data_IF_577831805460
#
_entry.id   IF_577831805460
#
_cell.length_a   1.000
_cell.length_b   1.000
_cell.length_c   1.000
_cell.angle_alpha   90.00
_cell.angle_beta   90.00
_cell.angle_gamma   90.00
#
_symmetry.space_group_name_H-M   'P 1'
#
loop_
_entity.id
_entity.type
_entity.pdbx_description
1 polymer ?
#
# COMPACT_ATOMS: atom_id res chain seq x y z
N UNK A 1 -47.77 32.69 42.49
CA UNK A 1 -49.03 31.62 42.60
C UNK A 1 -48.73 32.35 40.81
N UNK A 2 -48.24 31.20 39.79
CA UNK A 2 -48.80 31.15 38.32
C UNK A 2 -48.23 30.34 37.49
N UNK A 3 -48.88 28.70 37.16
CA UNK A 3 -48.70 27.96 36.37
C UNK A 3 -49.31 28.58 34.81
N UNK A 4 -48.75 28.60 34.24
CA UNK A 4 -49.17 28.01 32.88
C UNK A 4 -48.16 26.97 32.03
N UNK A 5 -49.06 25.84 32.06
CA UNK A 5 -48.18 24.54 30.64
C UNK A 5 -49.08 25.24 29.70
N UNK A 6 -48.01 25.20 28.24
CA UNK A 6 -49.15 24.88 27.07
C UNK A 6 -48.59 23.86 26.25
N UNK A 7 -48.86 22.87 25.97
CA UNK A 7 -48.10 21.60 24.46
C UNK A 7 -49.08 22.14 23.49
N UNK A 8 -48.20 21.74 22.55
CA UNK A 8 -48.36 21.48 21.07
C UNK A 8 -48.34 22.05 20.42
N UNK A 9 -47.79 21.86 19.11
CA UNK A 9 -48.23 21.40 18.11
C UNK A 9 -46.72 20.60 17.13
N UNK A 10 -46.97 19.54 16.52
CA UNK A 10 -45.88 18.80 15.74
C UNK A 10 -46.50 19.37 14.25
N UNK A 11 -45.19 19.90 13.05
CA UNK A 11 -45.30 19.79 11.85
C UNK A 11 -43.79 19.33 11.50
N UNK A 12 -43.63 18.21 10.67
CA UNK A 12 -42.37 17.92 9.99
C UNK A 12 -42.08 18.52 8.65
N UNK A 13 -40.70 18.73 8.17
CA UNK A 13 -40.52 18.44 7.09
C UNK A 13 -39.35 19.09 6.19
N UNK A 14 -38.42 18.37 6.22
CA UNK A 14 -36.74 18.18 5.12
C UNK A 14 -36.50 20.09 4.63
N UNK A 15 -35.40 19.27 4.64
CA UNK A 15 -33.88 18.90 4.27
C UNK A 15 -33.10 19.34 3.14
N UNK A 16 -31.87 19.54 4.03
CA UNK A 16 -30.57 18.95 3.30
C UNK A 16 -29.83 19.98 2.36
N UNK A 17 -28.34 20.64 2.74
CA UNK A 17 -27.37 20.11 2.52
C UNK A 17 -26.21 20.51 2.99
N UNK A 18 -25.44 20.08 4.36
CA UNK A 18 -24.19 20.11 4.96
C UNK A 18 -23.86 18.63 4.00
N UNK A 19 -22.82 18.76 2.61
CA UNK A 19 -22.21 17.54 2.61
C UNK A 19 -20.41 18.21 2.62
N UNK A 20 -20.34 18.17 3.97
CA UNK A 20 -18.91 18.34 4.23
C UNK A 20 -18.45 17.65 3.10
N UNK A 21 -17.37 17.32 2.35
CA UNK A 21 -16.49 16.55 1.52
C UNK A 21 -15.54 15.50 2.84
N UNK A 22 -16.24 14.25 2.98
CA UNK A 22 -15.69 13.64 4.15
C UNK A 22 -14.25 12.99 3.11
N UNK A 23 -12.57 13.88 2.98
CA UNK A 23 -11.82 12.86 2.78
C UNK A 23 -11.89 11.45 3.69
N UNK A 24 -12.15 10.70 3.55
CA UNK A 24 -12.26 9.68 4.59
C UNK A 24 -10.80 9.39 4.32
N UNK A 25 -10.06 9.58 5.28
CA UNK A 25 -8.89 8.29 5.45
C UNK A 25 -9.21 7.44 6.63
N UNK A 26 -9.04 6.47 5.43
CA UNK A 26 -9.14 5.09 6.40
C UNK A 26 -7.72 4.39 6.98
N UNK A 27 -7.67 4.74 8.14
CA UNK A 27 -6.92 4.01 8.78
C UNK A 27 -6.22 2.47 8.66
N UNK A 28 -5.39 1.99 8.22
CA UNK A 28 -4.96 0.60 7.92
C UNK A 28 -4.67 -0.35 9.67
N UNK A 29 -5.16 -1.25 9.48
CA UNK A 29 -4.81 -2.50 10.72
C UNK A 29 -3.79 -3.25 10.80
N UNK A 30 -3.10 -3.43 11.02
CA UNK A 30 -1.93 -4.63 11.38
C UNK A 30 -2.48 -5.84 11.51
N UNK A 31 -3.21 -6.77 11.19
CA UNK A 31 -3.76 -7.70 12.01
C UNK A 31 -3.17 -8.47 12.27
N UNK A 32 -1.80 -9.16 11.68
CA UNK A 32 -0.46 -10.16 12.49
C UNK A 32 0.73 -9.33 11.62
N UNK A 33 1.98 -8.64 13.12
CA UNK A 33 3.13 -8.64 12.86
C UNK A 33 4.04 -10.15 13.05
N UNK A 34 4.59 -10.44 12.36
CA UNK A 34 5.73 -11.71 12.24
C UNK A 34 7.29 -11.11 12.13
N UNK A 35 8.33 -11.06 12.95
CA UNK A 35 8.98 -10.50 13.41
C UNK A 35 10.13 -11.15 13.53
N UNK A 36 11.23 -11.62 12.46
CA UNK A 36 12.24 -12.55 12.87
C UNK A 36 13.67 -11.68 12.86
N UNK A 37 13.57 -10.90 14.09
CA UNK A 37 14.70 -10.18 14.95
C UNK A 37 16.20 -11.20 15.32
N UNK A 38 17.07 -10.68 14.49
CA UNK A 38 18.31 -11.36 14.36
C UNK A 38 19.44 -10.16 15.26
N UNK A 39 19.61 -10.45 16.56
CA UNK A 39 21.13 -9.58 17.11
C UNK A 39 21.88 -10.98 17.76
N UNK A 40 23.14 -11.06 17.35
CA UNK A 40 23.99 -12.00 17.89
C UNK A 40 24.72 -11.32 19.84
N UNK A 41 24.84 -12.11 20.39
CA UNK A 41 25.65 -12.29 20.85
C UNK A 41 26.41 -13.45 21.58
N UNK A 42 27.68 -14.43 21.10
CA UNK A 42 28.12 -15.79 21.43
C UNK A 42 27.86 -16.62 21.84
N UNK A 43 27.95 -17.82 21.33
CA UNK A 43 28.50 -19.11 22.29
C UNK A 43 26.89 -19.85 21.75
N UNK A 44 26.85 -20.80 20.78
CA UNK A 44 26.92 -22.16 20.43
C UNK A 44 25.44 -22.37 20.42
N UNK A 45 24.84 -22.30 19.29
CA UNK A 45 23.14 -23.15 18.59
C UNK A 45 22.60 -22.35 18.04
N UNK A 46 22.48 -23.37 16.15
CA UNK A 46 21.47 -23.35 15.56
C UNK A 46 21.90 -22.04 14.32
N UNK A 47 22.29 -22.57 13.43
CA UNK A 47 22.22 -21.41 11.95
C UNK A 47 21.15 -21.97 11.19
N UNK A 48 19.97 -20.99 11.03
CA UNK A 48 19.31 -20.88 10.27
C UNK A 48 18.74 -19.83 9.42
N UNK A 49 18.58 -19.54 8.42
CA UNK A 49 19.77 -19.54 7.07
C UNK A 49 19.45 -17.74 6.96
N UNK A 50 20.70 -17.10 6.54
CA UNK A 50 20.56 -15.81 5.74
C UNK A 50 21.31 -16.58 4.11
N UNK A 51 19.76 -15.69 2.97
CA UNK A 51 19.25 -16.30 2.13
C UNK A 51 19.35 -15.11 1.06
N UNK A 52 19.59 -15.27 -0.42
CA UNK A 52 19.81 -14.25 -1.14
C UNK A 52 18.39 -14.08 -1.40
N UNK A 53 18.25 -12.20 -1.58
CA UNK A 53 17.25 -11.80 -1.71
C UNK A 53 16.82 -12.09 -2.94
N UNK A 54 17.34 -12.54 -3.80
CA UNK A 54 16.42 -13.04 -5.06
C UNK A 54 15.71 -14.64 -5.05
N UNK A 55 16.20 -14.79 -4.03
CA UNK A 55 15.30 -16.51 -3.28
C UNK A 55 13.88 -15.87 -2.58
N UNK A 56 13.88 -14.61 -2.13
CA UNK A 56 13.01 -13.94 -1.74
C UNK A 56 11.92 -13.54 -2.62
N UNK A 57 10.37 -14.01 -1.97
CA UNK A 57 9.07 -14.33 -2.92
C UNK A 57 8.81 -12.92 -3.56
N UNK A 58 8.65 -12.17 -2.61
CA UNK A 58 8.22 -10.61 -2.99
C UNK A 58 9.02 -10.09 -3.71
N UNK A 59 10.24 -10.62 -3.30
CA UNK A 59 11.59 -9.66 -4.02
C UNK A 59 11.94 -9.72 -5.41
N UNK A 60 11.88 -11.06 -5.91
CA UNK A 60 12.19 -11.54 -6.94
C UNK A 60 12.33 -10.92 -8.03
N UNK A 61 11.35 -10.13 -8.55
CA UNK A 61 10.62 -9.84 -9.56
C UNK A 61 12.01 -8.01 -9.84
N UNK A 62 12.70 -8.03 -8.58
CA UNK A 62 13.78 -6.38 -8.26
C UNK A 62 15.04 -7.12 -9.70
N UNK A 63 15.16 -6.40 -10.44
CA UNK A 63 16.72 -6.77 -11.41
C UNK A 63 17.50 -6.86 -10.10
N UNK A 64 18.16 -7.48 -9.80
CA UNK A 64 19.36 -8.08 -8.76
C UNK A 64 21.41 -7.78 -9.57
N UNK A 65 20.97 -6.79 -10.81
CA UNK A 65 22.23 -6.73 -11.22
C UNK A 65 23.62 -7.54 -11.14
N UNK A 66 24.38 -7.43 -10.65
CA UNK A 66 25.72 -8.63 -10.79
C UNK A 66 26.00 -8.96 -8.90
N UNK A 67 25.14 -8.45 -8.13
CA UNK A 67 25.03 -8.35 -6.57
C UNK A 67 23.98 -8.91 -5.90
N UNK A 68 23.25 -10.04 -5.85
CA UNK A 68 22.26 -10.51 -5.08
C UNK A 68 22.97 -10.21 -3.74
N UNK A 69 21.85 -9.05 -2.53
CA UNK A 69 21.91 -9.21 -1.27
C UNK A 69 21.95 -10.15 -0.19
N UNK A 70 22.05 -10.38 0.48
CA UNK A 70 21.82 -11.14 1.86
C UNK A 70 20.80 -10.43 2.77
N UNK A 71 19.49 -11.57 2.81
CA UNK A 71 18.83 -10.87 3.78
C UNK A 71 19.22 -11.47 5.19
N UNK A 72 18.97 -10.53 6.07
CA UNK A 72 19.74 -10.71 7.37
C UNK A 72 18.70 -10.12 8.56
N UNK A 73 17.57 -9.53 8.59
CA UNK A 73 16.15 -9.52 9.17
C UNK A 73 15.29 -8.75 8.40
N UNK A 74 13.83 -9.39 8.67
CA UNK A 74 12.81 -9.17 8.27
C UNK A 74 11.73 -9.22 9.01
N UNK A 75 10.31 -8.21 8.85
CA UNK A 75 9.13 -8.26 9.44
C UNK A 75 8.14 -8.38 7.92
N UNK A 76 7.09 -9.20 8.35
CA UNK A 76 6.31 -9.51 7.65
C UNK A 76 4.65 -8.81 8.28
N UNK A 77 4.12 -8.15 7.82
CA UNK A 77 2.83 -7.12 7.98
C UNK A 77 1.22 -7.56 7.14
N UNK A 78 0.57 -8.38 7.80
CA UNK A 78 -0.40 -8.78 7.49
C UNK A 78 -1.38 -7.11 7.66
N UNK A 79 -2.62 -7.04 6.48
CA UNK A 79 -3.21 -6.02 6.84
C UNK A 79 -4.24 -6.21 6.11
N UNK A 80 -5.52 -5.27 6.90
CA UNK A 80 -6.89 -5.05 7.14
C UNK A 80 -6.97 -3.93 5.53
N UNK A 81 -6.71 -3.46 5.47
CA UNK A 81 -6.72 -1.55 5.13
C UNK A 81 -7.38 -1.91 3.62
N UNK A 82 -7.95 -1.49 2.99
CA UNK A 82 -8.73 -1.35 1.99
C UNK A 82 -9.63 -0.10 1.79
N UNK A 83 -10.26 0.18 0.85
CA UNK A 83 -10.37 1.74 0.18
C UNK A 83 -11.41 1.19 -1.07
N UNK A 84 -12.76 1.76 -0.73
CA UNK A 84 -13.82 1.75 -2.20
C UNK A 84 -14.14 2.60 -3.02
N UNK A 85 -13.85 4.08 -2.57
CA UNK A 85 -14.01 5.43 -2.92
C UNK A 85 -13.91 5.69 -4.39
N UNK A 86 -12.90 4.57 -5.27
CA UNK A 86 -12.92 4.90 -6.61
C UNK A 86 -14.13 3.83 -7.44
N UNK A 87 -15.61 5.18 -6.98
CA UNK A 87 -16.05 4.87 -8.62
C UNK A 87 -16.40 2.90 -8.96
N UNK A 88 -16.40 1.78 -7.48
CA UNK A 88 -17.10 0.52 -8.41
C UNK A 88 -15.28 0.44 -8.37
N UNK A 89 -14.25 0.34 -7.94
CA UNK A 89 -12.81 -0.33 -7.66
C UNK A 89 -12.71 -0.14 -6.56
N UNK A 90 -11.97 -1.30 -6.08
CA UNK A 90 -11.63 -1.61 -4.30
C UNK A 90 -10.40 -2.07 -4.60
N UNK A 91 -9.79 -1.07 -4.08
CA UNK A 91 -8.25 -1.36 -3.68
C UNK A 91 -8.33 -2.12 -2.17
N UNK A 92 -7.32 -3.02 -1.98
CA UNK A 92 -6.66 -3.44 -0.91
C UNK A 92 -5.78 -3.99 -0.96
N UNK A 93 -5.00 -3.87 0.17
CA UNK A 93 -3.71 -4.34 0.54
C UNK A 93 -3.66 -5.26 1.71
N UNK A 94 -2.78 -6.43 1.09
CA UNK A 94 -3.05 -7.23 1.81
C UNK A 94 -1.96 -7.63 3.04
N UNK A 95 -0.48 -6.99 2.10
CA UNK A 95 0.64 -7.55 2.70
C UNK A 95 1.93 -6.16 2.50
N UNK A 96 2.35 -6.40 3.66
CA UNK A 96 4.05 -5.32 3.89
C UNK A 96 5.05 -6.17 4.08
N UNK A 97 6.32 -6.33 3.57
CA UNK A 97 7.06 -7.20 3.74
C UNK A 97 8.47 -5.79 3.95
N UNK A 98 9.51 -5.92 5.44
CA UNK A 98 10.46 -5.78 5.37
C UNK A 98 11.53 -6.33 5.40
N UNK A 99 13.09 -5.98 4.52
CA UNK A 99 14.17 -6.74 4.95
C UNK A 99 14.86 -5.82 5.04
N UNK A 100 15.95 -6.27 6.04
CA UNK A 100 17.42 -5.64 6.24
C UNK A 100 18.41 -6.67 5.54
N UNK A 101 19.18 -5.86 4.43
CA UNK A 101 20.07 -6.76 3.78
C UNK A 101 21.41 -5.97 3.72
N UNK A 102 22.67 -6.83 3.43
CA UNK A 102 23.35 -6.19 3.94
C UNK A 102 24.47 -5.62 3.16
N UNK A 103 24.11 -5.15 2.07
CA UNK A 103 24.43 -4.31 0.89
C UNK A 103 24.22 -4.90 -0.57
N UNK A 104 22.39 -4.39 -0.62
CA UNK A 104 22.32 -4.17 -2.18
C UNK A 104 22.72 -3.15 -2.87
N UNK A 105 22.82 -3.14 -3.86
CA UNK A 105 23.25 -2.37 -4.93
C UNK A 105 22.77 -2.68 -6.70
N UNK A 106 21.83 -0.99 -6.68
CA UNK A 106 21.10 -0.94 -7.61
C UNK A 106 22.00 -1.07 -9.12
N UNK A 107 21.46 -0.67 -10.48
CA UNK A 107 22.45 -0.96 -11.50
C UNK A 107 22.78 0.64 -11.82
N UNK A 108 23.04 1.36 -10.82
CA UNK A 108 23.73 2.74 -11.03
C UNK A 108 25.02 2.61 -9.39
N UNK A 109 25.17 1.60 -9.10
CA UNK A 109 25.94 1.47 -7.74
C UNK A 109 25.35 1.99 -6.21
N UNK A 110 23.96 3.12 -6.12
CA UNK A 110 23.34 3.33 -5.34
C UNK A 110 23.29 2.23 -4.08
N UNK A 111 23.44 2.47 -2.85
CA UNK A 111 23.62 1.21 -1.60
C UNK A 111 22.43 1.40 -1.01
N UNK A 112 21.52 0.59 -0.66
CA UNK A 112 20.44 0.02 0.29
C UNK A 112 20.72 -0.86 1.11
N UNK A 113 20.06 -0.36 2.25
CA UNK A 113 20.07 -1.64 3.94
C UNK A 113 18.67 -1.85 3.72
N UNK A 114 17.48 -1.29 3.59
CA UNK A 114 16.23 -1.75 3.88
C UNK A 114 15.35 -1.89 1.73
N UNK A 115 14.71 -3.02 2.36
CA UNK A 115 13.59 -3.01 1.23
C UNK A 115 12.02 -3.18 1.92
N UNK A 116 11.20 -2.53 1.32
CA UNK A 116 9.36 -2.21 1.13
C UNK A 116 9.14 -3.29 0.57
N UNK A 117 8.43 -4.05 0.34
CA UNK A 117 7.30 -5.11 -0.85
C UNK A 117 5.65 -4.20 -0.32
N UNK A 118 4.92 -3.66 -0.91
CA UNK A 118 3.69 -3.90 -0.93
C UNK A 118 2.73 -4.49 -1.83
N UNK A 119 1.90 -5.68 -1.40
CA UNK A 119 1.08 -6.31 -1.79
C UNK A 119 0.17 -5.96 -2.05
N UNK A 120 -0.64 -5.55 -2.97
CA UNK A 120 -2.07 -5.36 -3.11
C UNK A 120 -3.00 -6.01 -4.40
N UNK A 121 -4.42 -5.38 -3.94
CA UNK A 121 -5.27 -5.87 -4.80
C UNK A 121 -6.20 -5.17 -5.67
N UNK A 122 -7.00 -5.03 -6.63
CA UNK A 122 -7.41 -4.05 -7.13
C UNK A 122 -8.81 -4.99 -7.33
N UNK A 123 -10.15 -4.46 -7.39
CA UNK A 123 -10.92 -5.20 -7.71
C UNK A 123 -12.15 -4.69 -8.39
N UNK A 124 -12.54 -5.07 -9.67
CA UNK A 124 -13.51 -4.50 -10.30
C UNK A 124 -15.21 -4.26 -9.69
N UNK A 125 -15.36 -3.70 -8.73
CA UNK A 125 -16.87 -4.38 -8.60
C UNK A 125 -18.32 -3.60 -9.35
N UNK A 126 -18.14 -2.76 -10.73
CA UNK A 126 -18.81 -1.99 -11.92
C UNK A 126 -19.44 -3.32 -12.11
N UNK A 127 -20.99 -3.03 -12.17
CA UNK A 127 -21.71 -3.95 -12.72
C UNK A 127 -22.31 -4.02 -14.28
N UNK A 128 -21.50 -3.09 -14.85
CA UNK A 128 -21.72 -3.20 -16.54
C UNK A 128 -20.86 -2.59 -16.81
N UNK A 129 -19.37 -2.25 -16.67
CA UNK A 129 -18.39 -1.89 -17.14
C UNK A 129 -17.02 -2.24 -17.16
N UNK A 130 -16.49 -2.43 -18.26
CA UNK A 130 -14.82 -2.94 -18.28
C UNK A 130 -14.02 -1.33 -17.82
N UNK A 131 -12.92 -1.68 -17.28
CA UNK A 131 -11.86 -0.24 -17.34
C UNK A 131 -10.76 -0.87 -17.89
N UNK A 132 -10.20 0.28 -17.96
CA UNK A 132 -8.76 0.13 -18.35
C UNK A 132 -8.14 0.89 -17.14
N UNK A 133 -7.08 0.29 -16.65
CA UNK A 133 -6.44 0.90 -15.10
C UNK A 133 -5.29 0.41 -15.25
N UNK A 134 -4.06 1.64 -14.89
CA UNK A 134 -3.02 2.01 -14.58
C UNK A 134 -2.26 2.38 -13.39
N UNK A 135 -1.36 1.71 -12.88
CA UNK A 135 -0.79 1.78 -11.77
C UNK A 135 0.35 3.43 -12.42
N UNK A 136 -0.22 4.44 -11.49
CA UNK A 136 0.90 6.04 -12.22
C UNK A 136 1.65 5.73 -10.75
N UNK A 137 1.86 6.51 -9.78
CA UNK A 137 3.00 6.48 -8.77
C UNK A 137 2.70 6.10 -7.70
N UNK A 138 3.89 5.62 -7.37
CA UNK A 138 3.78 4.95 -5.61
C UNK A 138 5.05 6.05 -5.03
N UNK A 139 4.70 6.33 -4.03
CA UNK A 139 5.44 7.07 -2.91
C UNK A 139 5.30 6.88 -1.19
N UNK A 140 6.82 6.56 -0.61
CA UNK A 140 6.54 6.68 0.44
C UNK A 140 6.41 8.01 1.01
N UNK A 141 5.87 8.18 1.88
CA UNK A 141 5.58 9.78 3.03
C UNK A 141 6.49 9.92 3.91
N UNK A 142 7.41 10.60 4.46
CA UNK A 142 8.10 10.02 5.51
C UNK A 142 7.48 11.31 7.26
N UNK A 143 7.70 11.05 8.30
CA UNK A 143 7.32 12.14 9.05
C UNK A 143 7.85 13.56 9.09
N UNK A 144 9.02 13.20 8.55
CA UNK A 144 10.20 14.22 8.03
C UNK A 144 9.66 15.13 6.88
N UNK A 145 8.67 14.74 6.22
CA UNK A 145 8.36 15.48 4.44
C UNK A 145 9.18 14.64 3.21
N UNK A 146 10.40 14.06 3.35
CA UNK A 146 11.16 13.56 2.66
C UNK A 146 9.66 12.66 2.05
N UNK A 147 10.36 12.24 0.80
CA UNK A 147 9.56 11.34 -0.29
C UNK A 147 10.70 10.17 -0.64
N UNK A 148 10.13 8.98 -0.75
CA UNK A 148 11.11 8.05 -1.29
C UNK A 148 10.27 7.60 -2.03
N UNK A 149 10.61 7.35 -3.56
CA UNK A 149 9.60 6.89 -4.72
C UNK A 149 9.63 5.12 -5.20
N UNK A 150 8.66 4.58 -5.44
CA UNK A 150 8.60 3.38 -5.84
C UNK A 150 8.60 3.16 -6.62
N UNK A 151 9.20 1.38 -6.87
CA UNK A 151 9.64 1.19 -8.02
C UNK A 151 8.58 0.05 -8.46
N UNK A 152 8.55 -0.56 -10.15
CA UNK A 152 7.72 -1.63 -10.16
C UNK A 152 6.33 -1.84 -9.63
N UNK A 153 6.05 -0.62 -9.62
CA UNK A 153 4.35 -0.34 -9.61
C UNK A 153 3.54 -1.17 -10.50
N UNK A 154 3.82 -2.37 -10.28
CA UNK A 154 2.51 -3.33 -11.56
C UNK A 154 2.44 -3.19 -12.76
N UNK A 155 3.79 -3.38 -13.58
CA UNK A 155 4.01 -3.70 -14.76
C UNK A 155 3.44 -4.44 -15.73
N UNK A 156 2.46 -5.17 -14.81
CA UNK A 156 2.01 -6.61 -15.52
C UNK A 156 0.27 -6.69 -16.12
N UNK A 157 0.08 -5.79 -15.92
CA UNK A 157 -1.54 -6.00 -16.36
C UNK A 157 -1.53 -5.31 -17.42
N UNK A 158 -2.72 -6.91 -17.97
CA UNK A 158 -3.01 -6.42 -19.57
C UNK A 158 -3.74 -5.50 -18.86
N UNK A 159 -4.02 -4.02 -19.58
CA UNK A 159 -5.01 -2.65 -19.01
C UNK A 159 -6.05 -3.25 -18.81
N UNK A 160 -6.21 -4.02 -19.72
CA UNK A 160 -8.01 -4.43 -19.48
C UNK A 160 -8.42 -4.90 -18.16
N UNK A 161 -9.54 -4.25 -17.42
CA UNK A 161 -10.17 -5.20 -16.68
C UNK A 161 -11.31 -5.38 -16.33
N UNK A 162 -11.97 -6.93 -16.69
CA UNK A 162 -13.02 -7.01 -16.89
C UNK A 162 -13.99 -6.77 -15.29
N UNK A 163 -15.72 -6.80 -15.43
CA UNK A 163 -16.34 -6.58 -14.43
C UNK A 163 -15.84 -7.64 -13.52
N UNK A 164 -16.35 -7.75 -12.82
CA UNK A 164 -15.73 -8.69 -11.40
C UNK A 164 -14.69 -9.60 -11.27
N UNK A 165 -13.63 -9.17 -11.98
CA UNK A 165 -12.18 -9.58 -11.81
C UNK A 165 -11.27 -8.80 -10.87
N UNK A 166 -10.35 -9.55 -10.47
CA UNK A 166 -9.43 -9.19 -9.19
C UNK A 166 -8.14 -9.49 -9.90
N UNK A 167 -7.16 -8.38 -9.87
CA UNK A 167 -5.73 -8.09 -9.81
C UNK A 167 -4.84 -7.83 -8.76
N UNK A 168 -3.85 -8.86 -8.72
CA UNK A 168 -2.95 -8.19 -7.80
C UNK A 168 -1.95 -7.98 -8.01
N UNK A 169 -1.51 -6.71 -7.73
CA UNK A 169 -0.45 -5.82 -8.00
C UNK A 169 0.87 -5.61 -6.51
N UNK A 170 1.96 -5.46 -6.78
CA UNK A 170 2.76 -5.05 -6.15
C UNK A 170 3.54 -4.28 -6.41
N UNK A 171 4.44 -3.28 -5.03
CA UNK A 171 5.84 -2.25 -5.39
C UNK A 171 6.28 -2.28 -3.99
N UNK A 172 7.62 -1.27 -4.51
CA UNK A 172 8.54 -1.69 -3.66
C UNK A 172 9.48 -0.89 -3.85
N UNK A 173 9.71 -0.56 -2.17
CA UNK A 173 10.39 0.79 -2.19
C UNK A 173 11.97 0.39 -1.67
N UNK A 174 12.74 1.19 -1.76
CA UNK A 174 14.51 1.06 -0.85
C UNK A 174 14.91 1.94 -0.15
N UNK A 175 15.37 1.75 0.84
CA UNK A 175 15.84 2.55 1.79
C UNK A 175 17.63 2.60 1.95
N UNK A 176 18.24 3.31 2.02
CA UNK A 176 19.97 3.72 2.05
C UNK A 176 19.73 3.24 3.85
N UNK A 177 19.30 3.60 4.53
CA UNK A 177 19.26 3.63 6.04
C UNK A 177 18.05 2.85 6.63
N UNK A 178 18.00 2.18 7.61
CA UNK A 178 17.11 1.08 7.74
C UNK A 178 16.07 2.19 9.24
N UNK A 179 16.75 3.08 10.19
CA UNK A 179 15.81 4.23 10.50
C UNK A 179 14.96 5.04 9.83
N UNK A 180 14.67 4.96 8.50
CA UNK A 180 13.51 5.34 7.51
C UNK A 180 12.59 4.89 7.61
N UNK A 181 12.54 3.15 8.00
CA UNK A 181 11.00 2.88 7.81
C UNK A 181 10.34 3.16 9.30
N UNK A 182 11.09 3.51 10.70
CA UNK A 182 10.25 3.62 11.56
C UNK A 182 9.89 5.48 11.65
N UNK A 183 9.99 6.03 10.25
CA UNK A 183 9.87 7.25 9.98
C UNK A 183 8.44 7.15 8.95
N UNK A 184 7.66 6.31 8.08
CA UNK A 184 7.26 6.32 7.52
C UNK A 184 5.75 6.45 7.85
N UNK A 185 5.18 7.74 7.58
CA UNK A 185 3.79 7.96 7.61
C UNK A 185 2.61 7.70 6.88
N UNK A 186 2.98 7.58 5.73
CA UNK A 186 1.79 7.32 4.38
C UNK A 186 2.23 6.84 3.41
N UNK A 187 1.78 6.13 2.84
CA UNK A 187 2.16 5.53 1.29
C UNK A 187 1.17 6.11 0.23
N UNK A 188 1.56 6.88 -0.81
CA UNK A 188 0.45 7.49 -1.74
C UNK A 188 0.66 6.86 -2.38
N UNK A 189 -0.21 6.11 -3.43
CA UNK A 189 -0.58 5.71 -4.49
C UNK A 189 -1.44 6.00 -5.34
N UNK A 190 -1.25 6.47 -6.86
CA UNK A 190 -1.62 7.15 -7.82
C UNK A 190 -2.04 6.22 -9.21
N UNK A 191 -3.71 6.04 -9.78
CA UNK A 191 -3.62 5.34 -10.36
C UNK A 191 -4.62 5.95 -11.75
N UNK A 192 -3.95 5.60 -13.02
CA UNK A 192 -5.03 6.68 -13.87
C UNK A 192 -5.77 5.39 -14.58
N UNK A 193 -6.97 6.10 -15.16
CA UNK A 193 -7.86 5.16 -15.67
C UNK A 193 -8.68 5.56 -16.88
N UNK A 194 -9.51 4.63 -17.78
CA UNK A 194 -10.28 5.08 -18.49
C UNK A 194 -11.40 4.13 -18.69
N UNK A 195 -12.81 4.78 -18.96
CA UNK A 195 -13.92 3.69 -18.53
C UNK A 195 -14.31 3.44 -20.39
N UNK A 196 -14.69 2.15 -20.65
CA UNK A 196 -15.19 1.69 -21.89
C UNK A 196 -13.98 0.63 -22.92
N UNK A 197 -13.97 -0.26 -23.73
CA UNK A 197 -13.35 -1.45 -24.31
C UNK A 197 -11.96 -0.76 -25.09
N UNK A 198 -11.35 -1.56 -25.41
CA UNK A 198 -10.16 -0.96 -26.20
C UNK A 198 -10.39 -0.35 -27.49
N UNK A 199 -11.12 -0.01 -27.82
CA UNK A 199 -11.48 0.78 -28.88
C UNK A 199 -12.42 1.83 -28.61
N UNK A 200 -12.91 2.45 -27.57
CA UNK A 200 -13.86 3.41 -26.71
C UNK A 200 -13.90 3.99 -25.51
N UNK A 201 -12.76 5.20 -25.44
CA UNK A 201 -12.69 5.90 -24.43
C UNK A 201 -14.02 6.78 -24.26
N UNK A 202 -14.84 6.45 -23.07
CA UNK A 202 -15.86 6.88 -22.13
C UNK A 202 -15.83 8.07 -21.19
N UNK A 203 -14.39 8.22 -20.64
CA UNK A 203 -14.20 9.36 -19.97
C UNK A 203 -13.10 8.66 -19.23
N UNK A 204 -11.96 9.55 -18.36
CA UNK A 204 -10.90 9.31 -17.10
C UNK A 204 -11.93 9.14 -16.23
N UNK A 205 -10.97 8.38 -15.29
CA UNK A 205 -10.98 7.69 -13.72
C UNK A 205 -10.18 7.59 -12.88
N UNK A 206 -8.97 8.99 -13.15
CA UNK A 206 -7.97 8.57 -12.11
C UNK A 206 -8.42 8.69 -10.62
N UNK A 207 -7.71 8.28 -9.54
CA UNK A 207 -7.89 8.34 -8.49
C UNK A 207 -6.44 7.73 -7.82
N UNK A 208 -6.25 8.44 -6.50
CA UNK A 208 -5.11 8.72 -5.46
C UNK A 208 -5.77 7.62 -4.10
N UNK A 209 -4.66 7.40 -3.65
CA UNK A 209 -5.12 6.55 -2.34
C UNK A 209 -3.71 7.02 -1.03
N UNK A 210 -4.20 7.66 -0.17
CA UNK A 210 -2.86 8.01 0.97
C UNK A 210 -3.30 6.66 2.06
N UNK A 211 -2.31 5.71 1.89
CA UNK A 211 -2.43 4.65 3.04
C UNK A 211 -2.06 4.93 4.14
N UNK A 212 -2.39 4.56 5.19
CA UNK A 212 -1.64 4.36 6.32
C UNK A 212 -1.69 3.50 6.93
N UNK A 213 -0.20 2.94 7.52
CA UNK A 213 -0.16 1.65 7.88
C UNK A 213 0.97 1.78 9.21
N UNK A 214 0.61 1.10 10.46
CA UNK A 214 1.43 1.69 11.50
C UNK A 214 2.87 0.04 11.33
N UNK A 215 3.60 0.39 10.19
CA UNK A 215 4.75 -0.08 9.77
C UNK A 215 5.79 -0.15 10.88
N UNK A 216 6.84 -1.09 11.79
CA UNK A 216 7.36 -0.91 12.64
C UNK A 216 8.13 -2.46 12.76
N UNK A 217 9.86 -2.11 12.36
CA UNK A 217 10.03 -3.14 12.82
C UNK A 217 10.96 -3.18 13.79
N UNK A 218 10.41 -3.68 15.12
CA UNK A 218 10.66 -3.74 16.32
C UNK A 218 12.08 -4.52 16.42
N UNK A 219 13.05 -3.54 16.69
CA UNK A 219 14.60 -3.84 16.83
C UNK A 219 14.72 -4.55 18.40
#
# INVERSE_FOLDING_TARGET
>A
MNKIKLTGLVLASAAVLFSLGACSKQEGKIINEDLVSSSETADGSIKEDTYALSEDGEFKQIEFGNKDALVIDKATFDTDWSDDSWSGVKLSIDKAKIVEVEKYKDNEDHEYKGLLALDFKLHNNEDNKDLHIHPGKATLVLENGEEIDGEHFSDYWDDFFAKGEEKDGHVFFKFEEMDKIDEIKEIHLTFDGTYGGKDKDLGTVDHEYDVNLPLTLKK
#
